data_IF_663247082165
#
_entry.id   IF_663247082165
#
_cell.length_a   1.000
_cell.length_b   1.000
_cell.length_c   1.000
_cell.angle_alpha   90.00
_cell.angle_beta   90.00
_cell.angle_gamma   90.00
#
_symmetry.space_group_name_H-M   'P 1'
#
loop_
_entity.id
_entity.type
_entity.pdbx_description
1 polymer ?
#
# COMPACT_ATOMS: atom_id res chain seq x y z
N UNK A 1 -8.82 -10.58 -17.20
CA UNK A 1 -9.11 -10.39 -15.64
C UNK A 1 -8.54 -9.33 -14.44
N UNK A 2 -9.74 -8.45 -14.13
CA UNK A 2 -9.53 -7.26 -13.67
C UNK A 2 -10.23 -7.02 -12.30
N UNK A 3 -10.70 -8.56 -11.81
CA UNK A 3 -11.52 -7.83 -10.49
C UNK A 3 -10.86 -8.04 -9.03
N UNK A 4 -9.32 -8.01 -8.72
CA UNK A 4 -8.62 -7.50 -7.90
C UNK A 4 -8.55 -6.16 -7.23
N UNK A 5 -8.09 -5.29 -8.18
CA UNK A 5 -7.93 -3.96 -7.85
C UNK A 5 -9.14 -3.48 -6.99
N UNK A 6 -10.29 -3.64 -7.67
CA UNK A 6 -12.00 -2.72 -6.84
C UNK A 6 -11.60 -3.32 -5.31
N UNK A 7 -11.79 -4.47 -5.50
CA UNK A 7 -12.46 -4.76 -3.61
C UNK A 7 -11.15 -4.89 -2.24
N UNK A 8 -9.87 -4.08 -3.15
CA UNK A 8 -8.79 -3.43 -2.19
C UNK A 8 -9.42 -2.12 -2.01
N UNK A 9 -9.24 -1.31 -3.14
CA UNK A 9 -10.13 0.20 -3.17
C UNK A 9 -11.28 0.07 -2.15
N UNK A 10 -12.07 -0.04 -2.03
CA UNK A 10 -13.48 -0.24 -1.59
C UNK A 10 -12.63 -0.40 -0.19
N UNK A 11 -11.87 -1.56 0.09
CA UNK A 11 -11.16 -1.41 1.59
C UNK A 11 -10.64 -0.34 2.41
N UNK A 12 -9.78 0.23 1.04
CA UNK A 12 -8.94 1.22 1.86
C UNK A 12 -10.17 2.48 2.21
N UNK A 13 -11.06 2.58 1.05
CA UNK A 13 -12.36 4.17 1.48
C UNK A 13 -13.05 3.76 2.97
N UNK A 14 -13.16 2.28 3.09
CA UNK A 14 -14.06 2.01 4.09
C UNK A 14 -12.75 1.59 5.45
N UNK A 15 -11.38 1.82 5.56
CA UNK A 15 -10.91 1.76 6.21
C UNK A 15 -10.74 3.56 7.03
N UNK A 16 -10.48 4.39 6.57
CA UNK A 16 -10.75 5.72 6.66
C UNK A 16 -11.59 6.03 7.71
N UNK A 17 -12.81 5.32 7.41
CA UNK A 17 -14.04 5.58 7.87
C UNK A 17 -14.00 5.05 9.54
N UNK A 18 -13.09 3.65 9.68
CA UNK A 18 -13.34 2.49 10.14
C UNK A 18 -11.98 2.14 11.17
N UNK A 19 -11.03 2.49 11.82
CA UNK A 19 -10.07 1.89 12.40
C UNK A 19 -8.93 0.98 11.65
N UNK A 20 -7.59 1.45 12.23
CA UNK A 20 -6.30 0.56 12.08
C UNK A 20 -6.69 -0.69 12.47
N UNK A 21 -6.74 -1.74 11.41
CA UNK A 21 -6.40 -3.19 11.62
C UNK A 21 -4.72 -3.28 11.73
N UNK A 22 -4.28 -3.51 12.91
CA UNK A 22 -2.74 -3.80 12.74
C UNK A 22 -2.46 -5.07 12.34
N UNK A 23 -1.94 -5.19 10.91
CA UNK A 23 -1.13 -6.59 10.24
C UNK A 23 0.15 -6.98 10.65
N UNK A 24 0.33 -8.42 11.09
CA UNK A 24 1.39 -8.97 11.71
C UNK A 24 2.57 -8.31 11.39
N UNK A 25 2.93 -7.34 10.08
CA UNK A 25 4.19 -6.74 10.06
C UNK A 25 4.21 -5.53 9.55
N UNK A 26 3.13 -4.62 10.92
CA UNK A 26 2.86 -2.85 10.88
C UNK A 26 2.41 -2.53 9.70
N UNK A 27 2.08 -3.57 8.27
CA UNK A 27 2.18 -3.06 7.06
C UNK A 27 0.64 -3.02 6.61
N UNK A 28 0.08 -2.39 6.23
CA UNK A 28 -1.36 -1.95 5.98
C UNK A 28 -1.68 -2.72 4.56
N UNK A 29 -2.58 -2.99 4.36
CA UNK A 29 -2.92 -4.08 3.16
C UNK A 29 -2.31 -3.35 1.05
N UNK A 30 -2.84 -1.84 1.78
CA UNK A 30 -2.20 -1.13 0.59
C UNK A 30 -0.36 -1.25 0.27
N UNK A 31 -0.33 -1.34 1.96
CA UNK A 31 1.31 -0.96 1.48
C UNK A 31 1.99 -2.19 1.57
N UNK A 32 1.68 -2.91 1.42
CA UNK A 32 1.71 -4.55 1.00
C UNK A 32 1.65 -4.97 -0.02
N UNK A 33 0.68 -4.52 -1.01
CA UNK A 33 0.38 -4.29 -2.17
C UNK A 33 1.09 -4.03 -3.13
N UNK A 34 1.14 -2.17 -2.59
CA UNK A 34 2.32 -1.08 -3.23
C UNK A 34 4.25 -1.61 -3.30
N UNK A 35 4.36 -2.45 -1.98
CA UNK A 35 6.10 -2.82 -2.02
C UNK A 35 5.89 -4.29 -3.04
N UNK A 36 4.89 -5.45 -3.20
CA UNK A 36 4.27 -6.28 -3.85
C UNK A 36 4.89 -5.80 -5.00
N UNK A 37 4.23 -4.35 -5.86
CA UNK A 37 4.19 -3.86 -7.03
C UNK A 37 5.86 -3.54 -7.60
N UNK A 38 6.50 -2.87 -6.44
CA UNK A 38 7.61 -2.42 -6.19
C UNK A 38 8.89 -3.81 -6.85
N UNK A 39 8.26 -4.64 -5.92
CA UNK A 39 9.73 -5.56 -6.08
C UNK A 39 9.96 -6.62 -7.08
N UNK A 40 8.68 -5.96 -8.28
CA UNK A 40 8.05 -7.00 -9.84
C UNK A 40 8.73 -5.71 -10.26
N UNK A 41 8.94 -4.39 -10.07
CA UNK A 41 9.61 -3.32 -11.23
C UNK A 41 8.56 -2.62 -11.66
N UNK A 42 7.96 -3.04 -10.83
CA UNK A 42 6.55 -1.46 -11.43
C UNK A 42 6.53 0.21 -11.13
N UNK A 43 6.87 0.63 -12.14
CA UNK A 43 6.68 2.05 -11.78
C UNK A 43 6.03 2.96 -10.72
N UNK A 44 5.98 3.82 -10.14
CA UNK A 44 4.70 4.65 -9.45
C UNK A 44 3.82 4.85 -10.11
N UNK A 45 3.91 5.50 -11.37
CA UNK A 45 3.02 5.48 -12.51
C UNK A 45 2.15 4.34 -12.43
N UNK A 46 2.12 3.63 -13.06
CA UNK A 46 1.57 2.32 -13.23
C UNK A 46 0.38 1.66 -12.49
N UNK A 47 1.62 1.39 -10.21
CA UNK A 47 1.19 1.72 -9.30
C UNK A 47 -0.03 2.27 -9.18
N UNK A 48 -0.29 3.62 -9.53
CA UNK A 48 -1.18 4.65 -9.27
C UNK A 48 -2.57 4.63 -9.65
N UNK A 49 -2.11 3.61 -11.31
CA UNK A 49 -2.60 3.51 -12.61
C UNK A 49 -4.07 2.25 -11.85
N UNK A 50 -3.21 0.95 -11.66
CA UNK A 50 -3.79 -0.04 -10.91
C UNK A 50 -4.37 0.04 -9.79
N UNK A 51 -3.98 0.98 -8.62
CA UNK A 51 -4.89 1.33 -7.21
C UNK A 51 -5.86 1.97 -7.78
N UNK A 52 -5.84 2.65 -8.50
CA UNK A 52 -7.14 4.29 -8.20
C UNK A 52 -6.48 5.33 -7.77
N UNK A 53 -5.60 5.14 -7.52
CA UNK A 53 -5.21 6.32 -5.99
C UNK A 53 -3.94 7.30 -6.91
N UNK A 54 -3.84 8.69 -6.06
CA UNK A 54 -2.61 9.62 -6.69
C UNK A 54 -1.61 8.91 -6.75
N UNK A 55 -0.53 9.38 -8.17
CA UNK A 55 1.11 9.66 -7.83
C UNK A 55 1.60 9.46 -6.50
N UNK A 56 1.22 11.38 -5.61
CA UNK A 56 1.51 11.70 -3.97
C UNK A 56 1.10 10.24 -3.62
N UNK A 57 0.09 9.81 -3.23
CA UNK A 57 -0.49 8.60 -2.49
C UNK A 57 0.29 7.32 -2.54
N UNK A 58 0.81 7.43 -3.82
CA UNK A 58 2.06 5.72 -3.69
C UNK A 58 3.10 6.37 -3.08
N UNK A 59 3.68 7.52 -3.33
CA UNK A 59 4.97 7.72 -2.53
C UNK A 59 4.80 8.06 -1.41
N UNK A 60 3.88 8.60 -0.74
CA UNK A 60 3.12 8.64 0.67
C UNK A 60 3.24 7.25 1.48
N UNK A 61 2.59 6.28 0.83
CA UNK A 61 2.69 4.86 0.95
C UNK A 61 4.10 4.14 0.88
N UNK A 62 4.85 4.46 0.45
CA UNK A 62 6.31 4.09 -0.01
C UNK A 62 7.32 4.59 1.30
N UNK A 63 6.86 5.88 1.61
CA UNK A 63 7.90 6.61 2.96
C UNK A 63 7.26 5.77 3.71
N UNK A 64 5.83 5.89 3.90
CA UNK A 64 5.51 4.85 4.98
C UNK A 64 5.86 4.04 5.96
N UNK A 65 6.29 2.61 4.41
CA UNK A 65 6.78 1.66 4.65
C UNK A 65 8.57 1.28 4.73
N UNK A 66 8.72 2.49 3.84
CA UNK A 66 10.34 2.64 4.76
C UNK A 66 10.71 2.42 5.98
N UNK A 67 9.88 3.45 6.42
CA UNK A 67 9.92 4.28 8.13
C UNK A 67 9.73 2.75 9.07
N UNK A 68 8.07 2.05 8.67
CA UNK A 68 8.21 0.46 9.55
C UNK A 68 9.30 0.15 9.05
N UNK A 69 9.87 -0.43 7.67
CA UNK A 69 10.97 -1.02 7.96
C UNK A 69 12.12 -0.91 8.41
N UNK A 70 12.39 0.28 8.36
CA UNK A 70 13.63 0.56 9.41
C UNK A 70 13.88 0.78 10.68
N UNK A 71 12.21 1.19 11.03
CA UNK A 71 12.40 1.03 12.68
C UNK A 71 12.30 -0.64 13.03
N UNK A 72 12.09 -1.50 11.79
CA UNK A 72 12.02 -3.19 12.65
C UNK A 72 13.75 -3.82 12.25
N UNK A 73 14.77 -2.55 12.04
CA UNK A 73 15.96 -3.59 12.03
C UNK A 73 16.79 -2.83 13.17
N UNK A 74 16.43 -3.28 14.57
CA UNK A 74 16.97 -2.99 15.89
C UNK A 74 16.05 -4.14 16.84
N UNK A 75 16.68 -5.36 16.63
CA UNK A 75 16.55 -6.42 18.03
C UNK A 75 17.09 -7.71 16.93
#
# INVERSE_FOLDING_TARGET
MFLFGYKLIVKYFRRRKYGKIEQENGLTLIEKVILEKISIGKSYHTIAEELFISKDEVQRNIREIYQKLQHRKIE
#
